data_IF_952981398963
#
_entry.id   IF_952981398963
#
_cell.length_a   1.000
_cell.length_b   1.000
_cell.length_c   1.000
_cell.angle_alpha   90.00
_cell.angle_beta   90.00
_cell.angle_gamma   90.00
#
_symmetry.space_group_name_H-M   'P 1'
#
loop_
_entity.id
_entity.type
_entity.pdbx_description
1 polymer ?
#
# COMPACT_ATOMS: atom_id res chain seq x y z
N UNK A 1 -16.61 -118.27 16.91
CA UNK A 1 -16.09 -117.42 16.46
C UNK A 1 -16.49 -116.00 16.98
N UNK A 2 -15.51 -114.95 17.31
CA UNK A 2 -16.13 -113.89 17.83
C UNK A 2 -16.74 -113.02 17.28
N UNK A 3 -17.65 -112.48 16.81
CA UNK A 3 -18.65 -110.89 15.58
C UNK A 3 -17.64 -110.12 16.49
N UNK A 4 -16.98 -108.93 15.67
CA UNK A 4 -16.30 -107.79 16.18
C UNK A 4 -17.44 -106.76 15.67
N UNK A 5 -18.83 -106.10 16.66
CA UNK A 5 -19.56 -104.68 16.03
C UNK A 5 -18.75 -104.03 16.16
N UNK A 6 -17.99 -103.24 14.99
CA UNK A 6 -17.66 -102.32 15.25
C UNK A 6 -18.75 -100.83 14.92
N UNK A 7 -19.04 -100.36 16.40
CA UNK A 7 -19.44 -99.33 16.61
C UNK A 7 -19.21 -98.16 15.87
N UNK A 8 -19.58 -97.85 14.47
CA UNK A 8 -19.51 -96.59 14.26
C UNK A 8 -19.85 -95.58 14.84
N UNK A 9 -19.05 -95.10 15.69
CA UNK A 9 -19.15 -93.33 16.57
C UNK A 9 -19.55 -92.36 15.46
N UNK A 10 -20.50 -92.32 14.95
CA UNK A 10 -21.08 -91.47 14.24
C UNK A 10 -21.54 -89.98 14.95
N UNK A 11 -19.89 -89.02 14.95
CA UNK A 11 -20.09 -87.98 15.59
C UNK A 11 -20.64 -86.70 15.00
N UNK A 12 -21.66 -86.11 15.46
CA UNK A 12 -22.30 -85.23 14.59
C UNK A 12 -21.22 -83.86 14.33
N UNK A 13 -19.97 -84.00 13.66
CA UNK A 13 -19.54 -83.39 13.16
C UNK A 13 -19.53 -82.18 12.40
N UNK A 14 -20.01 -81.16 12.11
CA UNK A 14 -20.12 -80.05 10.99
C UNK A 14 -19.48 -80.47 9.78
N UNK A 15 -20.06 -80.61 8.60
CA UNK A 15 -19.79 -80.56 7.44
C UNK A 15 -19.55 -79.37 7.17
N UNK A 16 -19.12 -79.58 5.56
CA UNK A 16 -18.29 -78.12 4.62
C UNK A 16 -19.88 -77.23 4.34
N UNK A 17 -20.74 -78.13 4.48
CA UNK A 17 -22.47 -76.89 3.98
C UNK A 17 -22.63 -75.97 5.58
N UNK A 18 -22.39 -76.24 6.72
CA UNK A 18 -22.15 -76.00 8.01
C UNK A 18 -20.87 -74.68 7.76
N UNK A 19 -19.81 -75.15 6.92
CA UNK A 19 -19.07 -73.85 7.27
C UNK A 19 -18.92 -72.27 6.53
N UNK A 20 -18.85 -71.61 6.71
CA UNK A 20 -18.82 -69.70 6.38
C UNK A 20 -17.63 -69.23 5.11
N UNK A 21 -16.49 -69.76 5.83
CA UNK A 21 -15.58 -69.80 4.96
C UNK A 21 -15.50 -70.29 3.72
N UNK A 22 -14.82 -69.58 2.43
CA UNK A 22 -14.68 -70.21 1.16
C UNK A 22 -13.01 -70.42 0.92
N UNK A 23 -12.60 -71.32 -0.01
CA UNK A 23 -11.60 -71.42 -0.35
C UNK A 23 -10.67 -69.79 -0.66
N UNK A 24 -11.26 -68.74 -1.29
CA UNK A 24 -10.82 -67.72 -1.86
C UNK A 24 -10.53 -66.91 -0.04
N UNK A 25 -10.69 -66.59 0.87
CA UNK A 25 -11.13 -66.37 2.06
C UNK A 25 -9.06 -67.55 2.87
N UNK A 26 -9.03 -68.54 2.66
CA UNK A 26 -7.96 -69.39 3.12
C UNK A 26 -6.45 -69.03 2.79
N UNK A 27 -5.92 -68.89 3.05
CA UNK A 27 -4.74 -68.46 2.65
C UNK A 27 -4.13 -69.39 1.60
N UNK A 28 -3.06 -68.81 0.11
CA UNK A 28 -2.57 -70.22 -0.13
C UNK A 28 -1.51 -70.82 0.22
N UNK A 29 -1.37 -71.93 0.04
CA UNK A 29 -0.59 -73.04 0.70
C UNK A 29 -1.48 -73.54 1.76
N UNK A 30 -2.29 -73.20 2.43
CA UNK A 30 -2.87 -73.83 3.86
C UNK A 30 -4.37 -74.56 3.38
N UNK A 31 -4.52 -75.72 4.13
CA UNK A 31 -5.83 -76.71 3.63
C UNK A 31 -6.27 -76.40 5.00
N UNK A 32 -8.19 -76.36 4.34
CA UNK A 32 -9.34 -76.28 4.97
C UNK A 32 -10.51 -77.26 4.33
N UNK A 33 -11.20 -77.33 5.26
CA UNK A 33 -12.60 -77.82 4.97
C UNK A 33 -13.25 -76.56 4.96
N UNK A 34 -14.00 -76.06 3.85
CA UNK A 34 -14.38 -74.93 3.42
C UNK A 34 -15.74 -74.97 3.09
N UNK A 35 -16.87 -74.08 2.50
CA UNK A 35 -17.75 -74.06 2.07
C UNK A 35 -18.28 -74.33 0.89
N UNK A 36 -17.47 -74.65 0.25
CA UNK A 36 -16.73 -75.08 -1.29
C UNK A 36 -15.98 -75.84 -1.40
N UNK A 37 -15.61 -76.96 -0.31
CA UNK A 37 -14.97 -78.06 -0.76
C UNK A 37 -15.23 -79.70 -0.65
N UNK A 38 -16.60 -79.36 -0.88
CA UNK A 38 -17.04 -80.56 -0.57
C UNK A 38 -16.70 -81.71 0.94
N UNK A 39 -16.83 -81.47 1.77
CA UNK A 39 -16.24 -81.99 2.97
C UNK A 39 -14.95 -82.54 2.93
N UNK A 40 -14.15 -82.16 2.02
CA UNK A 40 -12.42 -82.74 1.78
C UNK A 40 -12.02 -81.31 2.26
N UNK A 41 -10.55 -81.36 2.46
CA UNK A 41 -10.03 -80.45 3.13
C UNK A 41 -8.94 -80.44 1.70
N UNK A 42 -9.37 -78.98 1.22
CA UNK A 42 -8.59 -78.63 0.36
C UNK A 42 -7.71 -77.61 0.05
N UNK A 43 -6.81 -76.91 -0.15
CA UNK A 43 -6.17 -75.85 -0.54
C UNK A 43 -6.89 -74.50 -0.50
N UNK A 44 -6.62 -73.42 -0.11
CA UNK A 44 -6.73 -71.91 0.14
C UNK A 44 -6.58 -71.21 -1.47
N UNK A 45 -7.12 -70.55 -1.93
CA UNK A 45 -6.95 -69.56 -2.67
C UNK A 45 -6.53 -67.93 -2.64
N UNK A 46 -6.55 -67.55 -0.92
CA UNK A 46 -6.18 -66.10 -1.12
C UNK A 46 -5.03 -65.56 -1.35
N UNK A 47 -4.35 -64.75 -2.26
CA UNK A 47 -2.94 -63.98 -2.39
C UNK A 47 -2.29 -63.71 -1.09
N UNK A 48 -1.02 -64.31 -0.54
CA UNK A 48 -0.17 -63.75 0.34
C UNK A 48 0.16 -62.10 -0.46
N UNK A 49 0.31 -61.44 0.04
CA UNK A 49 0.76 -59.57 -0.04
C UNK A 49 2.07 -59.33 0.70
N UNK A 50 2.42 -60.35 1.61
CA UNK A 50 3.32 -59.82 2.76
C UNK A 50 2.85 -58.35 3.40
N UNK A 51 4.45 -57.77 3.75
CA UNK A 51 4.00 -56.46 5.26
C UNK A 51 3.70 -55.40 3.76
N UNK A 52 2.54 -54.82 4.70
CA UNK A 52 2.29 -53.38 3.86
C UNK A 52 3.34 -52.02 4.21
N UNK A 53 4.51 -51.56 3.65
CA UNK A 53 5.21 -50.57 3.81
C UNK A 53 4.62 -49.57 2.91
N UNK A 54 4.07 -48.26 3.52
CA UNK A 54 3.88 -47.17 2.11
C UNK A 54 4.19 -46.12 3.02
N UNK A 55 4.87 -45.09 2.49
CA UNK A 55 4.77 -43.44 3.02
C UNK A 55 4.30 -42.62 1.97
N UNK A 56 3.01 -41.91 2.26
CA UNK A 56 2.19 -41.17 1.32
C UNK A 56 2.49 -39.51 1.67
N UNK A 57 2.45 -39.12 0.52
CA UNK A 57 2.53 -37.18 1.07
C UNK A 57 1.27 -36.64 1.05
N UNK A 58 0.88 -35.72 1.16
CA UNK A 58 -0.27 -34.73 1.16
C UNK A 58 -0.77 -35.34 -0.19
N UNK A 59 -1.89 -35.46 -0.15
CA UNK A 59 -2.94 -35.43 -1.36
C UNK A 59 -2.59 -37.06 -2.08
N UNK A 60 -1.57 -37.73 -1.72
CA UNK A 60 -1.67 -38.99 -2.37
C UNK A 60 -2.47 -39.97 -1.38
N UNK A 61 -3.13 -41.05 -2.00
CA UNK A 61 -3.99 -42.76 -1.56
C UNK A 61 -3.42 -44.01 -2.61
N UNK A 62 -3.52 -44.65 -1.97
CA UNK A 62 -2.95 -45.93 -1.91
C UNK A 62 -3.84 -47.03 -2.59
N UNK A 63 -4.23 -47.69 -3.59
CA UNK A 63 -5.61 -48.44 -3.43
C UNK A 63 -4.70 -49.97 -3.24
N UNK A 64 -5.38 -50.75 -2.07
CA UNK A 64 -4.95 -52.24 -1.78
C UNK A 64 -5.66 -53.30 -2.60
N UNK A 65 -5.10 -54.48 -2.92
CA UNK A 65 -5.59 -55.29 -3.72
C UNK A 65 -6.29 -56.21 -2.20
N UNK A 66 -7.19 -57.20 -2.91
CA UNK A 66 -7.19 -58.43 -1.65
C UNK A 66 -6.51 -59.50 -1.68
N UNK A 67 -6.02 -59.90 -0.49
CA UNK A 67 -5.76 -60.76 -0.16
C UNK A 67 -4.80 -60.54 1.09
N UNK A 68 -4.21 -61.58 1.61
CA UNK A 68 -3.45 -61.38 3.11
C UNK A 68 -2.56 -60.34 3.46
N UNK A 69 -2.25 -59.70 4.24
CA UNK A 69 -1.25 -58.91 4.58
C UNK A 69 -0.63 -59.38 5.83
N UNK A 70 0.42 -59.64 5.78
CA UNK A 70 1.53 -59.90 7.24
C UNK A 70 1.44 -58.81 8.14
N UNK A 71 1.20 -57.75 8.19
CA UNK A 71 0.77 -56.40 8.73
C UNK A 71 2.05 -55.56 8.26
N UNK A 72 2.19 -54.55 8.83
CA UNK A 72 2.89 -53.30 8.46
C UNK A 72 2.87 -52.36 8.97
N UNK A 73 3.04 -51.17 8.06
CA UNK A 73 2.55 -49.61 8.31
C UNK A 73 2.44 -48.39 7.05
N UNK A 74 1.47 -47.93 7.32
CA UNK A 74 1.13 -46.87 6.24
C UNK A 74 1.37 -45.74 7.52
N UNK A 75 2.50 -45.10 6.72
CA UNK A 75 2.93 -43.60 6.91
C UNK A 75 2.48 -42.44 6.18
N UNK A 76 2.33 -41.23 6.91
CA UNK A 76 2.57 -39.98 6.51
C UNK A 76 3.90 -39.47 6.45
N UNK A 77 4.34 -38.50 5.03
CA UNK A 77 5.28 -38.04 5.44
C UNK A 77 5.33 -36.71 6.03
N UNK A 78 6.78 -36.15 6.68
CA UNK A 78 6.72 -35.05 7.41
C UNK A 78 5.76 -33.91 7.00
N UNK A 79 5.54 -33.12 8.07
CA UNK A 79 4.94 -31.66 7.28
C UNK A 79 5.86 -31.13 6.73
N UNK A 80 7.22 -31.06 7.28
CA UNK A 80 8.65 -30.16 7.19
C UNK A 80 8.82 -30.71 5.51
N UNK A 81 8.92 -32.01 5.04
CA UNK A 81 9.61 -32.16 4.15
C UNK A 81 8.57 -31.95 3.13
N UNK A 82 7.61 -31.54 3.49
CA UNK A 82 5.89 -30.87 2.40
C UNK A 82 5.77 -29.85 1.98
N UNK A 83 6.48 -28.94 3.23
CA UNK A 83 6.28 -27.51 3.34
C UNK A 83 7.70 -26.74 3.43
N UNK A 84 8.73 -26.75 2.74
CA UNK A 84 10.14 -26.39 2.76
C UNK A 84 9.79 -24.98 2.17
N UNK A 85 9.85 -24.15 2.68
CA UNK A 85 9.52 -22.10 2.57
C UNK A 85 10.59 -21.95 3.73
N UNK A 86 10.91 -20.59 2.79
CA UNK A 86 11.67 -19.43 3.76
C UNK A 86 10.71 -18.31 5.00
N UNK A 87 9.34 -18.86 4.41
CA UNK A 87 8.51 -17.40 4.97
C UNK A 87 8.68 -17.08 6.50
N UNK A 88 8.63 -16.36 6.89
CA UNK A 88 8.55 -16.44 8.32
C UNK A 88 7.64 -14.83 8.95
N UNK A 89 7.59 -15.14 10.44
CA UNK A 89 6.67 -13.89 10.95
C UNK A 89 6.58 -13.01 10.05
N UNK A 90 7.63 -12.05 10.04
CA UNK A 90 7.69 -10.43 9.38
C UNK A 90 7.32 -10.33 7.70
N UNK A 91 6.98 -12.04 7.32
CA UNK A 91 6.66 -11.48 6.06
C UNK A 91 4.94 -11.32 5.69
N UNK A 92 4.24 -11.96 6.94
CA UNK A 92 3.14 -11.94 7.07
C UNK A 92 2.08 -10.92 7.70
N UNK A 93 1.20 -10.61 7.24
CA UNK A 93 0.04 -9.34 8.27
C UNK A 93 -0.02 -10.02 9.35
N UNK A 94 -0.31 -9.53 10.45
CA UNK A 94 -1.04 -9.86 12.03
C UNK A 94 -2.32 -10.26 11.67
N UNK A 95 -3.04 -11.57 12.06
CA UNK A 95 -4.05 -12.28 12.25
C UNK A 95 -4.41 -13.23 10.52
N UNK A 96 -3.00 -13.14 10.02
CA UNK A 96 -2.59 -14.44 8.87
C UNK A 96 -1.88 -15.38 9.52
N UNK A 97 -2.22 -16.36 9.11
CA UNK A 97 -1.18 -17.93 9.48
C UNK A 97 -0.45 -18.63 8.46
N UNK A 98 0.47 -19.19 8.47
CA UNK A 98 0.70 -19.93 7.55
C UNK A 98 1.59 -21.40 8.16
N UNK A 99 2.53 -22.36 7.26
CA UNK A 99 3.22 -23.34 7.62
C UNK A 99 4.21 -23.38 7.23
N UNK A 100 5.49 -23.27 7.46
CA UNK A 100 6.73 -23.29 6.77
C UNK A 100 7.54 -24.34 7.24
N UNK A 101 8.14 -25.40 7.16
CA UNK A 101 9.54 -25.91 7.56
C UNK A 101 8.51 -26.91 8.61
N UNK A 102 7.50 -27.21 8.36
CA UNK A 102 6.53 -27.88 9.36
C UNK A 102 5.81 -27.38 10.56
N UNK A 103 6.26 -25.98 10.65
CA UNK A 103 5.79 -24.90 11.87
C UNK A 103 4.39 -24.06 11.19
N UNK A 104 3.84 -23.81 11.79
CA UNK A 104 2.38 -23.09 11.88
C UNK A 104 3.32 -21.78 12.28
N UNK A 105 3.40 -20.10 11.82
CA UNK A 105 3.43 -19.30 12.43
C UNK A 105 2.44 -18.17 12.25
N UNK A 106 2.43 -17.17 13.14
CA UNK A 106 1.38 -15.90 12.89
C UNK A 106 2.10 -14.90 12.02
N UNK A 107 1.53 -13.89 11.38
CA UNK A 107 2.21 -12.97 10.82
C UNK A 107 2.36 -11.70 11.73
N UNK A 108 3.47 -10.79 11.90
CA UNK A 108 3.98 -9.63 12.67
C UNK A 108 3.77 -8.36 11.76
N UNK A 109 3.90 -8.27 10.83
CA UNK A 109 3.37 -7.38 10.20
C UNK A 109 1.85 -6.36 10.70
N UNK A 110 2.56 -5.63 11.33
CA UNK A 110 1.08 -4.71 11.74
C UNK A 110 0.33 -3.99 10.52
N UNK A 111 -1.20 -3.51 10.14
CA UNK A 111 -1.57 -2.58 9.64
C UNK A 111 -1.15 -1.47 10.25
N UNK A 112 -1.41 -0.45 8.71
CA UNK A 112 -0.95 1.44 9.19
C UNK A 112 -2.54 1.69 8.10
N UNK A 113 -3.13 2.52 8.99
CA UNK A 113 -4.34 3.14 8.08
C UNK A 113 -3.58 4.58 7.18
N UNK A 114 -4.38 4.58 6.00
CA UNK A 114 -3.87 6.36 5.30
C UNK A 114 -4.03 6.97 6.32
N UNK A 115 -3.91 8.58 5.77
CA UNK A 115 -4.50 9.49 5.90
C UNK A 115 -3.53 10.57 5.81
N UNK A 116 -4.61 12.18 5.90
CA UNK A 116 -3.97 13.22 5.60
C UNK A 116 -2.86 13.85 6.40
N UNK A 117 -1.64 14.04 5.97
CA UNK A 117 -0.78 14.90 6.64
C UNK A 117 -0.58 16.22 6.32
N UNK A 118 -1.04 17.23 7.36
CA UNK A 118 -0.63 18.82 7.46
C UNK A 118 0.58 19.06 6.98
N UNK A 119 0.71 19.92 6.01
CA UNK A 119 2.43 21.11 5.87
C UNK A 119 2.29 21.61 7.23
N UNK A 120 3.61 21.53 7.23
CA UNK A 120 4.55 21.98 8.23
C UNK A 120 5.75 22.90 8.36
N UNK A 121 5.77 23.81 8.88
CA UNK A 121 6.96 24.55 8.92
C UNK A 121 8.46 23.98 9.29
N UNK A 122 8.13 22.45 10.09
CA UNK A 122 9.14 21.44 10.59
C UNK A 122 9.16 20.66 9.91
N UNK A 123 10.28 19.58 9.62
CA UNK A 123 9.98 18.14 8.72
C UNK A 123 9.13 17.28 9.23
N UNK A 124 8.41 16.82 8.74
CA UNK A 124 7.61 15.69 9.32
C UNK A 124 8.06 13.93 8.56
N UNK A 125 7.94 13.20 9.23
CA UNK A 125 8.36 11.67 9.06
C UNK A 125 7.08 10.93 8.79
N UNK A 126 6.75 10.28 8.13
CA UNK A 126 5.90 9.20 8.14
C UNK A 126 6.47 7.83 8.12
N UNK A 127 5.97 7.30 9.21
CA UNK A 127 6.87 6.43 9.76
C UNK A 127 5.82 4.89 9.01
N UNK A 128 6.41 4.82 8.26
CA UNK A 128 5.64 3.21 7.34
C UNK A 128 6.10 2.02 7.53
N UNK A 129 7.94 2.51 7.65
CA UNK A 129 8.75 0.86 7.79
C UNK A 129 8.12 -0.47 8.39
N UNK A 130 8.09 -1.44 8.52
CA UNK A 130 7.82 -2.43 8.61
C UNK A 130 5.98 -2.58 8.80
N UNK A 131 5.03 -1.50 8.17
CA UNK A 131 4.06 -2.33 8.38
C UNK A 131 3.16 -2.05 7.20
N UNK A 132 2.46 -2.59 6.88
CA UNK A 132 1.40 -2.70 5.96
C UNK A 132 0.54 -1.99 5.67
N UNK A 133 0.50 -0.83 4.35
CA UNK A 133 -0.55 0.13 4.51
C UNK A 133 -1.73 -0.12 3.79
N UNK A 134 -3.07 -0.06 4.83
CA UNK A 134 -4.39 -0.06 4.10
C UNK A 134 -4.71 0.73 3.25
N UNK A 135 -4.26 1.76 3.43
CA UNK A 135 -4.78 3.08 2.64
C UNK A 135 -3.81 4.09 2.32
N UNK A 136 -3.71 4.80 1.49
CA UNK A 136 -3.20 6.18 1.20
C UNK A 136 -2.50 7.32 2.42
N UNK A 137 -1.21 7.87 1.99
CA UNK A 137 -1.16 9.45 2.77
C UNK A 137 -1.93 10.31 1.85
N UNK A 138 -2.28 11.30 1.81
CA UNK A 138 -2.52 12.66 1.64
C UNK A 138 -2.03 13.32 1.75
N UNK A 139 -1.17 14.09 1.11
CA UNK A 139 -0.55 15.34 1.24
C UNK A 139 -1.01 16.36 0.51
N UNK A 140 -1.83 17.72 1.06
CA UNK A 140 -2.50 19.00 0.20
C UNK A 140 -1.27 19.39 -0.46
N UNK A 141 -1.97 19.79 -2.02
CA UNK A 141 -1.18 20.57 -2.44
C UNK A 141 -0.96 21.89 -2.05
N UNK A 142 0.05 22.72 -2.10
CA UNK A 142 0.22 23.94 -1.72
C UNK A 142 -0.64 24.89 -2.90
N UNK A 143 -1.77 25.77 -2.87
CA UNK A 143 -2.45 26.95 -3.94
C UNK A 143 -1.19 27.70 -3.95
N UNK A 144 -0.20 27.82 -5.27
CA UNK A 144 0.54 28.66 -6.13
C UNK A 144 0.19 28.76 -7.36
N UNK A 145 0.38 30.43 -7.58
CA UNK A 145 -0.17 30.91 -8.84
C UNK A 145 1.20 31.49 -9.27
N UNK A 146 1.57 31.20 -10.81
CA UNK A 146 2.55 31.69 -11.40
C UNK A 146 2.26 32.35 -12.39
N UNK A 147 2.42 34.00 -12.72
CA UNK A 147 1.91 34.39 -13.83
C UNK A 147 3.36 35.23 -14.72
N UNK A 148 2.92 35.54 -15.63
CA UNK A 148 3.86 36.34 -16.18
C UNK A 148 2.62 37.71 -16.58
N UNK A 149 3.65 39.03 -16.18
CA UNK A 149 2.20 40.43 -16.56
C UNK A 149 3.77 41.38 -17.28
N UNK A 150 3.15 41.85 -18.01
CA UNK A 150 3.70 43.22 -18.82
C UNK A 150 3.95 44.15 -18.06
N UNK A 151 4.97 45.15 -18.25
CA UNK A 151 4.45 46.31 -17.46
C UNK A 151 3.64 47.32 -18.21
N UNK A 152 2.66 48.49 -17.17
CA UNK A 152 1.75 48.95 -18.29
C UNK A 152 2.49 50.21 -19.09
N UNK A 153 1.69 50.47 -20.32
CA UNK A 153 2.55 51.22 -21.56
C UNK A 153 1.79 53.01 -20.49
N UNK A 154 1.04 52.66 -19.41
CA UNK A 154 0.50 54.16 -19.19
C UNK A 154 1.17 54.17 -17.32
N UNK A 155 0.86 55.62 -17.12
CA UNK A 155 1.42 55.85 -15.48
C UNK A 155 0.56 55.99 -14.87
N UNK A 156 0.06 55.32 -13.75
CA UNK A 156 -0.68 55.52 -12.45
C UNK A 156 -0.09 56.60 -11.27
N UNK A 157 -1.29 56.72 -10.73
CA UNK A 157 -1.27 57.15 -9.17
C UNK A 157 -1.28 56.35 -8.04
N UNK A 158 -0.47 56.11 -7.19
CA UNK A 158 -0.77 55.36 -5.97
C UNK A 158 -0.70 56.42 -4.38
N UNK A 159 -1.14 55.43 -3.61
CA UNK A 159 -0.78 55.92 -2.38
C UNK A 159 0.05 55.24 -0.92
N UNK A 160 1.17 56.46 -0.42
CA UNK A 160 2.26 55.80 0.21
C UNK A 160 1.63 55.52 1.56
N UNK A 161 3.19 54.90 2.12
CA UNK A 161 2.53 54.61 3.75
C UNK A 161 1.97 56.19 4.82
N UNK A 162 2.52 57.32 4.14
CA UNK A 162 2.15 58.51 5.05
C UNK A 162 0.93 59.04 4.02
N UNK A 163 0.44 58.33 3.88
CA UNK A 163 -1.00 59.08 3.25
C UNK A 163 -0.83 60.27 1.52
N UNK A 164 0.60 60.01 1.38
CA UNK A 164 1.03 60.78 0.49
C UNK A 164 0.66 60.40 -0.77
N UNK A 165 -0.27 60.80 -2.63
CA UNK A 165 -0.38 60.22 -3.44
C UNK A 165 1.13 60.67 -4.23
N UNK A 166 1.74 59.44 -4.77
CA UNK A 166 2.84 59.77 -6.46
C UNK A 166 1.73 59.68 -7.32
N UNK A 167 1.79 60.84 -7.94
CA UNK A 167 1.47 60.33 -9.63
C UNK A 167 3.29 59.75 -11.06
N UNK A 168 2.32 59.55 -11.84
CA UNK A 168 3.32 58.91 -12.54
C UNK A 168 3.82 57.75 -12.38
N UNK A 169 3.42 57.11 -12.36
CA UNK A 169 4.57 55.40 -11.65
C UNK A 169 4.01 54.35 -12.61
N UNK A 170 4.86 53.56 -12.73
CA UNK A 170 4.82 52.09 -13.78
C UNK A 170 4.50 51.35 -13.15
N UNK A 171 3.73 50.59 -13.39
CA UNK A 171 3.19 49.33 -12.80
C UNK A 171 2.89 48.53 -13.81
N UNK A 172 2.85 46.94 -12.89
CA UNK A 172 2.23 45.75 -13.33
C UNK A 172 1.00 45.20 -12.90
N UNK A 173 0.01 44.96 -13.55
CA UNK A 173 -1.70 44.37 -13.85
C UNK A 173 -1.83 43.33 -13.80
N UNK A 174 -2.39 42.40 -12.87
CA UNK A 174 -3.07 40.53 -13.62
C UNK A 174 -4.21 40.94 -12.74
N UNK A 175 -4.54 39.87 -13.27
CA UNK A 175 -6.07 39.13 -12.38
C UNK A 175 -5.13 37.83 -12.15
N UNK A 176 -6.08 37.58 -11.29
CA UNK A 176 -5.54 35.91 -10.35
C UNK A 176 -6.88 34.99 -11.22
N UNK A 177 -6.19 33.49 -11.58
CA UNK A 177 -7.26 32.49 -12.53
C UNK A 177 -8.24 32.27 -11.91
N UNK A 178 -8.75 32.38 -10.21
CA UNK A 178 -9.42 32.19 -9.57
C UNK A 178 -9.13 32.74 -8.26
N UNK A 179 -10.43 32.99 -7.46
CA UNK A 179 -10.84 34.12 -6.31
C UNK A 179 -10.15 33.70 -5.48
N UNK A 180 -8.84 34.12 -4.73
CA UNK A 180 -7.62 34.21 -3.73
C UNK A 180 -8.68 33.88 -2.44
N UNK A 181 -8.51 33.52 -1.32
CA UNK A 181 -9.00 32.65 0.00
C UNK A 181 -8.10 32.47 1.03
N UNK A 182 -7.62 33.33 1.91
CA UNK A 182 -7.06 33.42 2.96
C UNK A 182 -5.65 34.15 2.98
N UNK A 183 -4.96 33.58 3.94
CA UNK A 183 -3.46 34.20 3.61
C UNK A 183 -2.24 34.17 2.58
N UNK A 184 -1.98 35.19 2.05
CA UNK A 184 -0.98 34.88 0.69
C UNK A 184 0.12 35.94 0.81
N UNK A 185 1.42 35.59 0.40
CA UNK A 185 2.66 36.09 0.00
C UNK A 185 2.87 36.20 -1.85
N UNK A 186 2.79 37.39 -1.88
CA UNK A 186 3.20 37.61 -3.67
C UNK A 186 4.86 38.05 -3.56
N UNK A 187 5.15 37.21 -4.61
CA UNK A 187 6.55 37.28 -4.63
C UNK A 187 6.64 38.12 -6.31
N UNK A 188 6.92 39.31 -6.69
CA UNK A 188 7.16 39.64 -7.92
C UNK A 188 8.29 40.02 -8.41
N UNK A 189 9.38 39.98 -9.62
CA UNK A 189 10.35 40.28 -9.72
C UNK A 189 10.65 40.66 -11.56
N UNK A 190 11.42 41.06 -12.31
CA UNK A 190 11.63 41.33 -13.56
C UNK A 190 12.16 40.30 -14.22
N UNK A 191 11.52 39.82 -15.38
CA UNK A 191 11.74 38.44 -15.84
C UNK A 191 13.06 38.59 -17.29
N UNK A 192 14.01 39.17 -17.47
CA UNK A 192 14.32 39.07 -18.57
C UNK A 192 14.95 40.09 -18.94
N UNK A 193 15.61 40.55 -18.12
CA UNK A 193 16.05 41.87 -18.51
C UNK A 193 17.54 42.12 -17.81
N UNK A 194 18.71 42.49 -19.01
CA UNK A 194 20.08 42.54 -19.40
C UNK A 194 20.58 43.04 -18.30
N UNK A 195 20.27 43.85 -17.46
CA UNK A 195 20.90 45.26 -16.89
C UNK A 195 20.64 45.29 -15.22
N UNK A 196 19.56 44.27 -14.36
CA UNK A 196 19.34 44.50 -13.20
C UNK A 196 19.78 43.11 -12.64
N UNK A 197 21.12 43.18 -11.94
CA UNK A 197 21.87 42.53 -11.40
C UNK A 197 20.90 41.91 -9.78
N UNK A 198 20.50 42.66 -9.36
CA UNK A 198 19.71 42.46 -8.34
C UNK A 198 18.13 42.45 -8.35
N UNK A 199 17.81 40.95 -8.21
CA UNK A 199 16.08 40.80 -8.34
C UNK A 199 15.58 41.70 -7.97
N UNK A 200 14.55 43.02 -7.75
CA UNK A 200 13.83 43.67 -7.00
C UNK A 200 12.49 42.08 -6.10
N UNK A 201 12.88 42.08 -5.29
CA UNK A 201 11.53 41.20 -4.71
C UNK A 201 10.75 42.04 -4.13
N UNK A 202 9.34 42.60 -3.92
CA UNK A 202 8.27 43.16 -3.22
C UNK A 202 7.59 41.96 -2.85
N UNK A 203 7.20 41.37 -1.42
CA UNK A 203 6.31 41.02 -0.63
C UNK A 203 5.57 41.78 -0.10
N UNK A 204 4.20 41.17 -0.68
CA UNK A 204 2.55 41.39 0.19
C UNK A 204 2.02 40.35 0.58
N UNK A 205 1.71 40.84 2.06
CA UNK A 205 1.04 40.10 2.83
C UNK A 205 -0.41 40.54 3.33
N UNK A 206 -1.25 39.84 3.40
CA UNK A 206 -2.50 39.63 3.62
C UNK A 206 -2.96 39.73 5.23
N UNK A 207 -3.18 40.68 5.94
CA UNK A 207 -3.35 40.69 7.08
C UNK A 207 -5.09 40.48 7.51
N UNK A 208 -5.73 39.67 8.56
CA UNK A 208 -7.09 39.31 8.44
C UNK A 208 -7.74 40.87 8.24
N UNK A 209 -8.58 40.89 7.96
CA UNK A 209 -9.75 42.24 7.66
C UNK A 209 -8.87 43.07 6.69
N UNK A 210 -8.88 43.70 5.63
CA UNK A 210 -9.02 45.10 5.02
C UNK A 210 -7.90 45.44 4.43
N UNK A 211 -6.58 44.91 5.02
CA UNK A 211 -5.33 45.97 4.10
C UNK A 211 -4.15 44.84 3.86
N UNK A 212 -3.14 44.99 2.93
CA UNK A 212 -2.66 44.43 2.50
C UNK A 212 -1.13 45.41 2.25
N UNK A 213 0.10 45.07 2.70
CA UNK A 213 1.01 45.93 2.67
C UNK A 213 1.69 45.58 1.16
N UNK A 214 2.45 46.66 0.38
CA UNK A 214 4.08 46.10 -0.28
C UNK A 214 4.58 46.50 0.15
N UNK A 215 5.80 45.97 0.28
CA UNK A 215 7.39 46.72 0.30
C UNK A 215 7.61 46.54 -0.95
N UNK A 216 7.68 47.57 -1.98
CA UNK A 216 8.72 47.68 -3.30
C UNK A 216 9.95 48.30 -2.62
N UNK A 217 11.26 47.43 -3.13
CA UNK A 217 12.73 47.90 -2.87
C UNK A 217 12.50 48.82 -4.90
N UNK A 218 11.98 50.03 -4.33
CA UNK A 218 12.09 50.45 -5.49
C UNK A 218 13.39 51.18 -5.15
N UNK A 219 14.56 50.95 -5.82
CA UNK A 219 16.38 51.09 -5.12
C UNK A 219 16.03 52.73 -6.42
N UNK A 220 15.35 54.16 -6.45
CA UNK A 220 15.67 54.96 -7.25
C UNK A 220 16.76 55.79 -6.46
N UNK A 221 18.31 56.10 -7.03
CA UNK A 221 18.35 57.12 -7.07
C UNK A 221 17.71 58.42 -7.18
N UNK A 222 16.70 58.98 -6.74
CA UNK A 222 15.92 60.30 -6.57
C UNK A 222 17.23 60.81 -5.69
N UNK A 223 17.54 61.97 -6.54
CA UNK A 223 17.95 62.96 -5.41
C UNK A 223 17.86 63.54 -4.50
N UNK A 224 16.70 62.96 -4.34
CA UNK A 224 15.78 63.39 -2.85
C UNK A 224 16.51 62.45 -2.00
N UNK A 225 17.24 63.14 -0.98
CA UNK A 225 17.36 62.43 0.43
C UNK A 225 16.99 61.33 1.27
N UNK A 226 15.82 60.96 0.55
CA UNK A 226 15.04 59.58 1.14
C UNK A 226 15.04 58.28 0.91
N UNK A 227 15.88 57.58 1.54
CA UNK A 227 15.99 56.58 1.24
C UNK A 227 14.27 55.07 1.57
N UNK A 228 14.13 54.19 0.51
CA UNK A 228 13.43 53.08 0.82
C UNK A 228 11.96 53.96 1.47
N UNK A 229 11.28 53.86 0.89
CA UNK A 229 9.80 54.14 1.01
C UNK A 229 8.42 53.18 1.35
N UNK A 230 8.06 52.21 1.97
CA UNK A 230 7.04 51.61 1.62
C UNK A 230 5.86 52.12 1.30
N UNK A 231 4.98 51.71 0.76
CA UNK A 231 3.73 52.27 0.04
C UNK A 231 2.42 51.32 0.89
N UNK A 232 1.74 52.55 1.19
CA UNK A 232 0.10 51.89 2.33
C UNK A 232 -1.26 51.37 0.89
N UNK A 233 -1.38 50.44 1.79
CA UNK A 233 -2.60 49.93 0.67
C UNK A 233 -3.77 50.51 2.23
N UNK A 234 -4.37 51.60 1.74
CA UNK A 234 -5.86 51.88 2.77
C UNK A 234 -6.99 50.90 1.79
N UNK A 235 -7.93 50.58 2.37
CA UNK A 235 -8.95 49.58 2.52
C UNK A 235 -9.58 49.62 1.23
N UNK A 236 -9.41 51.06 0.60
CA UNK A 236 -10.12 51.69 -0.64
C UNK A 236 -9.13 52.39 -1.70
N UNK A 237 -7.87 51.90 -1.86
CA UNK A 237 -6.64 51.97 -2.40
C UNK A 237 -5.85 50.98 -2.93
N UNK A 238 -6.63 49.45 -3.00
CA UNK A 238 -6.42 48.58 -3.55
C UNK A 238 -5.37 48.05 -4.51
N UNK A 239 -3.89 48.17 -4.17
CA UNK A 239 -3.25 47.68 -5.34
C UNK A 239 -3.56 46.61 -5.55
N UNK A 240 -4.06 45.49 -4.73
CA UNK A 240 -4.49 44.35 -4.59
C UNK A 240 -6.20 43.92 -4.16
N UNK A 241 -6.69 42.76 -4.57
CA UNK A 241 -7.83 42.56 -4.48
C UNK A 241 -7.88 40.97 -4.52
N UNK A 242 -9.33 40.19 -4.04
CA UNK A 242 -9.37 38.83 -4.17
C UNK A 242 -9.09 38.34 -5.56
N UNK A 243 -9.23 39.34 -6.78
CA UNK A 243 -9.50 38.49 -7.99
C UNK A 243 -8.54 39.30 -8.47
N UNK A 244 -7.68 40.34 -8.40
CA UNK A 244 -6.20 40.49 -8.93
C UNK A 244 -5.35 41.68 -8.24
N UNK A 245 -4.64 42.38 -9.11
CA UNK A 245 -3.34 43.24 -8.81
C UNK A 245 -3.31 44.11 -9.62
N UNK A 246 -2.57 45.47 -9.14
CA UNK A 246 -1.84 46.42 -9.74
C UNK A 246 -0.84 47.03 -9.11
N UNK A 247 0.58 46.45 -9.22
CA UNK A 247 1.63 47.01 -8.39
C UNK A 247 2.83 47.96 -8.84
N UNK A 248 3.48 48.94 -7.98
CA UNK A 248 4.20 49.61 -8.95
C UNK A 248 5.40 49.09 -9.12
N UNK A 249 5.88 49.47 -10.37
CA UNK A 249 7.53 49.00 -10.49
C UNK A 249 8.57 50.62 -11.12
N UNK A 250 9.52 49.87 -10.65
CA UNK A 250 10.58 51.01 -11.44
C UNK A 250 10.64 51.44 -12.42
N UNK A 251 11.05 52.47 -13.57
CA UNK A 251 10.92 52.74 -14.73
C UNK A 251 12.30 51.98 -15.29
N UNK A 252 11.37 51.12 -15.96
CA UNK A 252 12.51 50.55 -17.56
C UNK A 252 12.00 50.44 -18.20
N UNK A 253 12.77 49.77 -19.20
CA UNK A 253 12.15 49.54 -20.94
C UNK A 253 10.86 49.29 -21.18
N UNK A 254 10.34 49.80 -22.36
CA UNK A 254 8.66 49.74 -22.98
C UNK A 254 8.15 48.30 -22.93
N UNK A 255 9.02 47.08 -22.53
CA UNK A 255 8.87 46.14 -23.24
C UNK A 255 9.15 44.92 -22.09
N UNK A 256 9.14 45.23 -20.64
CA UNK A 256 9.33 44.47 -19.36
C UNK A 256 8.38 43.92 -18.91
N UNK A 257 8.76 42.50 -19.12
CA UNK A 257 7.63 41.49 -18.33
C UNK A 257 8.22 41.00 -16.76
N UNK A 258 7.29 41.08 -16.43
CA UNK A 258 7.66 40.51 -14.70
C UNK A 258 6.67 39.13 -14.45
N UNK A 259 7.34 38.37 -13.40
CA UNK A 259 7.09 37.11 -13.29
C UNK A 259 6.18 37.22 -12.05
N UNK A 260 5.13 36.76 -11.66
CA UNK A 260 4.45 37.33 -10.14
C UNK A 260 4.13 35.72 -9.92
N UNK A 261 4.36 35.42 -8.54
CA UNK A 261 4.37 34.74 -7.86
C UNK A 261 3.54 34.62 -6.40
N UNK A 262 2.20 33.82 -6.55
CA UNK A 262 1.41 33.73 -5.40
C UNK A 262 1.67 32.76 -4.55
N UNK A 263 1.78 32.78 -3.42
CA UNK A 263 1.76 31.25 -2.50
C UNK A 263 0.78 31.23 -1.52
N UNK A 264 0.10 30.44 -0.97
CA UNK A 264 -0.55 30.53 0.21
C UNK A 264 -0.21 29.89 0.89
N UNK A 265 -0.62 31.14 2.25
CA UNK A 265 0.42 30.36 3.67
C UNK A 265 0.16 29.53 4.81
N UNK A 266 0.92 28.61 4.63
CA UNK A 266 0.75 27.53 5.65
C UNK A 266 0.09 28.11 7.25
#
# INVERSE_FOLDING_TARGET
MADAFLKQYGGSGADSSDCTAKKSQVLAGATAITSDSNDEAEAGTMPERGALNRMLAAGQSVTLSEGHYTGGTVSAQSLASQTAATGTSADLRVGKNAYANGRLFSGAIEDMSGGKVTLSETQQTILCSGKYMTENIVIPGVKAVDMTVPRSSQRGSFKRANNVVRSNIYYIEGNFPSQLSGKYTLFYYLSGGTSYNNGFVGNAGFGSTERGYVFTNMGQGDQDANSDQAYVIGANDCIMSATGFKLPVTPGFSNDTYRVIVVENI
#
